data_IF_679633805203
#
_entry.id   IF_679633805203
#
_cell.length_a   1.000
_cell.length_b   1.000
_cell.length_c   1.000
_cell.angle_alpha   90.00
_cell.angle_beta   90.00
_cell.angle_gamma   90.00
#
_symmetry.space_group_name_H-M   'P 1'
#
loop_
_entity.id
_entity.type
_entity.pdbx_description
1 polymer ?
#
# COMPACT_ATOMS: atom_id res chain seq x y z
N UNK A 1 -10.09 -18.90 9.93
CA UNK A 1 -9.31 -18.63 8.32
C UNK A 1 -7.93 -17.80 8.64
N UNK A 2 -7.36 -18.26 7.68
CA UNK A 2 -6.06 -16.88 7.60
C UNK A 2 -6.34 -15.53 7.50
N UNK A 3 -7.59 -15.16 7.07
CA UNK A 3 -8.15 -13.49 7.26
C UNK A 3 -8.35 -13.60 8.73
N UNK A 4 -8.98 -14.10 9.20
CA UNK A 4 -9.57 -13.56 10.63
C UNK A 4 -8.10 -13.42 12.02
N UNK A 5 -7.03 -14.47 11.59
CA UNK A 5 -5.74 -14.41 11.94
C UNK A 5 -5.47 -13.04 11.78
N UNK A 6 -5.38 -12.71 10.41
CA UNK A 6 -4.43 -11.28 9.80
C UNK A 6 -5.13 -10.03 10.52
N UNK A 7 -6.87 -10.34 10.36
CA UNK A 7 -7.20 -9.10 11.18
C UNK A 7 -7.02 -9.01 12.46
N UNK A 8 -7.35 -9.93 13.77
CA UNK A 8 -6.93 -10.28 14.77
C UNK A 8 -5.43 -9.64 15.02
N UNK A 9 -4.45 -9.86 14.63
CA UNK A 9 -3.42 -9.41 14.36
C UNK A 9 -3.08 -7.86 14.28
N UNK A 10 -3.29 -7.30 13.44
CA UNK A 10 -3.94 -5.91 13.25
C UNK A 10 -4.53 -4.90 14.17
N UNK A 11 -5.71 -5.61 14.72
CA UNK A 11 -6.39 -5.22 16.04
C UNK A 11 -5.03 -5.17 16.96
N UNK A 12 -4.61 -6.64 17.51
CA UNK A 12 -3.36 -5.85 18.59
C UNK A 12 -2.26 -5.02 18.90
N UNK A 13 -2.26 -4.89 17.20
CA UNK A 13 -1.26 -3.22 16.89
C UNK A 13 -1.98 -1.91 16.90
N UNK A 14 -2.98 -1.98 17.25
CA UNK A 14 -3.63 -0.71 17.58
C UNK A 14 -4.39 -0.32 16.46
N UNK A 15 -4.86 -1.14 15.44
CA UNK A 15 -5.20 -1.01 13.82
C UNK A 15 -6.99 -1.44 14.08
N UNK A 16 -7.96 -0.55 13.66
CA UNK A 16 -9.05 -1.06 13.85
C UNK A 16 -9.41 -2.01 12.67
N UNK A 17 -9.94 -3.04 13.08
CA UNK A 17 -10.44 -4.43 12.04
C UNK A 17 -11.57 -3.65 11.04
N UNK A 18 -12.26 -2.62 11.77
CA UNK A 18 -13.18 -2.16 10.87
C UNK A 18 -12.44 -0.53 9.23
N UNK A 19 -11.26 -0.76 9.45
CA UNK A 19 -10.78 0.18 8.43
C UNK A 19 -10.24 -1.04 7.32
N UNK A 20 -10.46 -2.49 7.28
CA UNK A 20 -10.67 -3.20 6.17
C UNK A 20 -11.35 -4.02 5.83
N UNK A 21 -11.51 -4.47 5.01
CA UNK A 21 -11.98 -5.62 4.63
C UNK A 21 -11.37 -6.37 3.88
N UNK A 22 -11.15 -7.68 4.55
CA UNK A 22 -10.22 -8.77 3.45
C UNK A 22 -10.92 -10.15 2.98
N UNK A 23 -10.51 -10.52 1.99
CA UNK A 23 -11.71 -11.77 0.98
C UNK A 23 -10.43 -12.68 0.67
N UNK A 24 -9.28 -12.50 0.50
CA UNK A 24 -8.10 -12.90 -0.23
C UNK A 24 -6.66 -11.70 0.13
N UNK A 25 -5.78 -13.22 -0.16
CA UNK A 25 -4.36 -12.22 0.40
C UNK A 25 -3.58 -12.09 -1.23
N UNK A 26 -4.19 -11.42 -2.08
CA UNK A 26 -3.45 -11.34 -3.55
C UNK A 26 -4.12 -10.38 -3.63
N UNK A 27 -5.27 -9.40 -3.15
CA UNK A 27 -6.13 -8.38 -3.80
C UNK A 27 -6.77 -8.50 -5.18
N UNK A 28 -7.37 -9.83 -5.67
CA UNK A 28 -7.71 -10.20 -6.72
C UNK A 28 -9.53 -10.04 -6.64
N UNK A 29 -9.89 -10.37 -5.18
CA UNK A 29 -11.31 -10.01 -5.21
C UNK A 29 -11.59 -7.81 -4.94
N UNK A 30 -12.89 -7.85 -5.89
CA UNK A 30 -13.31 -6.42 -5.78
C UNK A 30 -13.71 -6.18 -4.36
N UNK A 31 -13.92 -7.02 -3.64
CA UNK A 31 -14.86 -6.95 -2.38
C UNK A 31 -13.40 -6.27 -1.07
N UNK A 32 -12.27 -6.54 -1.51
CA UNK A 32 -10.68 -6.35 -0.39
C UNK A 32 -11.23 -4.20 -0.15
N UNK A 33 -11.24 -3.75 0.56
CA UNK A 33 -11.19 -2.59 1.37
C UNK A 33 -10.07 -2.90 2.31
N UNK A 34 -9.45 -1.46 2.07
CA UNK A 34 -8.47 -0.89 3.48
C UNK A 34 -7.86 0.33 3.23
N UNK A 35 -8.49 1.46 4.18
CA UNK A 35 -7.73 2.51 3.78
C UNK A 35 -6.55 2.78 3.56
N UNK A 36 -6.21 4.01 3.16
CA UNK A 36 -4.88 4.11 2.87
C UNK A 36 -4.30 4.77 4.04
N UNK A 37 -4.58 5.26 5.37
CA UNK A 37 -4.17 5.47 6.33
C UNK A 37 -4.13 4.52 7.49
N UNK A 38 -4.43 3.01 7.17
CA UNK A 38 -4.28 1.71 7.65
C UNK A 38 -3.02 1.28 6.73
N UNK A 39 -3.03 0.98 5.60
CA UNK A 39 -2.29 0.58 4.84
C UNK A 39 -0.78 1.64 5.10
N UNK A 40 -0.61 3.23 5.18
CA UNK A 40 0.70 3.54 5.88
C UNK A 40 1.28 2.99 7.16
N UNK A 41 0.01 3.16 7.70
CA UNK A 41 0.09 2.53 9.48
C UNK A 41 1.23 1.22 9.58
N UNK A 42 0.51 0.45 8.68
CA UNK A 42 1.01 -1.15 8.21
C UNK A 42 2.61 -1.12 8.20
N UNK A 43 2.73 0.07 7.16
CA UNK A 43 4.44 0.32 6.60
C UNK A 43 5.20 0.74 7.53
N UNK A 44 4.23 1.42 8.04
CA UNK A 44 5.25 1.91 9.67
C UNK A 44 5.32 1.07 10.80
N UNK A 45 4.57 0.42 10.64
CA UNK A 45 4.79 -0.91 11.53
C UNK A 45 5.41 -1.90 11.06
N UNK A 46 5.89 -2.47 10.12
CA UNK A 46 6.83 -3.10 9.45
C UNK A 46 8.45 -2.78 9.43
N UNK A 47 8.42 -1.00 9.32
CA UNK A 47 9.84 -0.71 9.39
C UNK A 47 10.39 -0.37 10.62
N UNK A 48 9.91 -1.25 11.59
CA UNK A 48 10.62 -1.10 12.91
C UNK A 48 10.92 -2.68 13.38
N UNK A 49 10.28 -3.80 12.54
CA UNK A 49 10.33 -5.27 12.84
C UNK A 49 11.94 -5.33 12.12
N UNK A 50 12.51 -6.69 13.56
CA UNK A 50 13.65 -7.36 12.82
C UNK A 50 13.76 -7.63 10.93
N UNK A 51 12.60 -7.93 9.98
CA UNK A 51 12.37 -8.83 9.20
C UNK A 51 11.97 -7.33 8.20
N UNK A 52 12.33 -6.17 8.38
CA UNK A 52 11.87 -5.08 7.44
C UNK A 52 13.28 -5.21 6.23
N UNK A 53 14.60 -5.41 6.47
CA UNK A 53 15.60 -5.43 5.91
C UNK A 53 14.66 -6.25 4.46
N UNK A 54 14.78 -7.79 4.81
CA UNK A 54 14.08 -8.76 3.75
C UNK A 54 12.80 -7.96 2.86
N UNK A 55 11.70 -7.64 3.78
CA UNK A 55 10.72 -7.28 3.43
C UNK A 55 10.63 -5.73 2.16
N UNK A 56 11.07 -4.40 2.60
CA UNK A 56 12.04 -3.95 2.17
C UNK A 56 12.64 -4.04 0.82
N UNK A 57 13.38 -5.25 0.72
CA UNK A 57 14.12 -5.61 -0.50
C UNK A 57 13.21 -6.29 -1.53
N UNK A 58 12.12 -7.07 -1.19
CA UNK A 58 11.43 -7.94 -1.48
C UNK A 58 10.47 -6.76 -2.25
N UNK A 59 10.44 -5.61 -2.44
CA UNK A 59 9.49 -4.56 -2.75
C UNK A 59 10.00 -4.03 -4.18
N UNK A 60 9.47 -3.98 -5.33
CA UNK A 60 10.23 -3.59 -6.49
C UNK A 60 10.31 -1.92 -6.55
N UNK A 61 11.47 -1.92 -7.63
CA UNK A 61 11.59 -0.49 -7.61
C UNK A 61 10.29 -0.05 -8.79
N UNK A 62 9.98 1.08 -8.79
CA UNK A 62 9.34 1.44 -9.71
C UNK A 62 9.01 3.13 -9.54
N UNK A 63 9.14 3.74 -10.55
CA UNK A 63 9.40 5.16 -10.30
C UNK A 63 10.33 5.85 -9.29
N UNK A 64 11.81 5.28 -9.49
CA UNK A 64 12.59 5.67 -8.69
C UNK A 64 12.36 4.82 -7.08
N UNK A 65 11.52 4.57 -6.58
CA UNK A 65 10.96 4.50 -4.87
C UNK A 65 10.05 2.57 -5.01
N UNK A 66 10.96 2.44 -3.72
CA UNK A 66 10.68 0.76 -3.38
C UNK A 66 9.39 0.81 -2.78
N UNK A 67 8.46 0.16 -3.83
CA UNK A 67 6.82 0.35 -3.83
C UNK A 67 6.51 -1.19 -4.09
N UNK A 68 4.78 -1.41 -3.88
CA UNK A 68 4.16 -2.43 -4.10
C UNK A 68 2.97 -1.80 -5.23
N UNK A 69 2.86 -2.27 -6.15
CA UNK A 69 1.72 -2.05 -7.25
C UNK A 69 0.38 -2.33 -7.35
N UNK A 70 -0.20 -1.79 -7.39
CA UNK A 70 -2.11 -3.09 -7.51
C UNK A 70 -2.65 -2.15 -8.45
N UNK A 71 -3.21 -3.15 -9.05
CA UNK A 71 -4.04 -2.96 -10.57
C UNK A 71 -5.40 -4.27 -10.72
N UNK A 72 -6.28 -3.62 -10.71
CA UNK A 72 -7.92 -4.40 -11.03
C UNK A 72 -8.54 -3.14 -11.78
N UNK A 73 -9.58 -3.62 -12.31
CA UNK A 73 -10.77 -2.91 -12.96
C UNK A 73 -11.21 -1.75 -12.90
N UNK A 74 -10.80 -0.67 -13.23
CA UNK A 74 -10.79 0.93 -12.67
C UNK A 74 -10.01 1.46 -11.27
N UNK A 75 -8.94 -0.03 -10.72
CA UNK A 75 -8.42 0.88 -9.71
C UNK A 75 -7.08 0.38 -9.92
N UNK A 76 -6.18 1.73 -8.85
CA UNK A 76 -4.80 1.69 -9.24
C UNK A 76 -4.22 2.04 -8.06
N UNK A 77 -3.19 1.19 -7.64
CA UNK A 77 -2.89 1.46 -6.07
C UNK A 77 -1.37 1.37 -6.13
N UNK A 78 -0.73 1.97 -5.59
CA UNK A 78 0.62 2.04 -4.45
C UNK A 78 0.86 2.56 -3.40
N UNK A 79 1.68 1.56 -2.79
CA UNK A 79 1.96 1.24 -1.15
C UNK A 79 3.59 0.93 -1.39
N UNK A 80 4.42 2.18 -0.57
CA UNK A 80 5.88 1.90 -0.45
C UNK A 80 6.33 2.97 0.31
N UNK A 81 7.94 3.19 0.37
CA UNK A 81 8.65 4.05 0.77
C UNK A 81 9.51 4.82 -0.09
N UNK A 82 9.52 6.08 0.56
CA UNK A 82 10.55 7.14 0.00
C UNK A 82 11.13 7.69 0.82
N UNK A 83 12.72 8.12 0.44
CA UNK A 83 13.64 9.23 1.46
C UNK A 83 13.39 10.45 0.85
N UNK A 84 12.58 11.50 1.74
CA UNK A 84 12.88 12.91 1.09
C UNK A 84 13.18 13.36 2.24
N UNK A 85 14.21 14.84 1.61
CA UNK A 85 14.75 15.30 2.44
C UNK A 85 15.51 14.64 3.58
N UNK A 86 16.04 13.27 3.32
CA UNK A 86 16.97 12.67 4.17
C UNK A 86 16.04 11.68 5.75
N UNK A 87 14.71 12.10 5.54
CA UNK A 87 13.83 11.18 6.24
C UNK A 87 12.93 9.68 5.31
N UNK A 88 13.12 9.03 5.52
CA UNK A 88 12.40 8.05 4.68
C UNK A 88 11.00 8.46 5.30
N UNK A 89 9.84 8.04 4.31
CA UNK A 89 8.63 8.03 4.40
C UNK A 89 7.99 6.76 3.68
N UNK A 90 6.97 6.22 4.49
CA UNK A 90 5.73 5.95 4.06
C UNK A 90 4.78 6.40 3.50
N UNK A 91 4.30 5.34 2.04
CA UNK A 91 2.88 6.19 1.63
C UNK A 91 1.98 4.77 1.17
N UNK A 92 0.77 5.50 0.90
CA UNK A 92 -0.36 4.26 0.41
C UNK A 92 -0.87 5.54 -0.64
N UNK A 93 -1.34 5.57 -1.79
CA UNK A 93 -2.16 6.22 -2.90
C UNK A 93 -3.06 5.21 -3.93
N UNK A 94 -4.11 5.24 -3.35
CA UNK A 94 -5.55 4.53 -3.96
C UNK A 94 -6.00 5.22 -4.41
N UNK A 95 -6.66 5.24 -6.05
CA UNK A 95 -7.72 5.42 -6.88
C UNK A 95 -8.35 4.48 -7.19
N UNK A 96 -9.55 4.47 -7.29
CA UNK A 96 -11.06 3.63 -7.37
C UNK A 96 -11.82 4.02 -8.39
N UNK A 97 -12.49 3.20 -9.08
CA UNK A 97 -13.65 4.02 -9.61
C UNK A 97 -12.77 5.04 -10.76
N UNK A 98 -12.19 5.17 -11.34
CA UNK A 98 -11.27 6.13 -12.81
C UNK A 98 -11.92 5.46 -13.76
N UNK A 99 -12.10 6.78 -14.43
CA UNK A 99 -12.31 6.71 -16.16
C UNK A 99 -10.84 6.92 -16.66
N UNK A 100 -11.37 6.17 -17.72
CA UNK A 100 -10.20 6.10 -18.87
C UNK A 100 -8.98 4.85 -18.82
N UNK A 101 -7.86 5.01 -19.30
CA UNK A 101 -6.71 4.25 -19.79
C UNK A 101 -6.05 4.19 -18.01
N UNK A 102 -5.64 2.60 -17.82
CA UNK A 102 -4.59 2.65 -16.83
C UNK A 102 -3.48 3.28 -16.88
N UNK A 103 -2.65 3.45 -17.92
CA UNK A 103 -1.48 4.31 -18.14
C UNK A 103 -1.76 6.09 -18.21
N UNK A 104 -2.69 6.27 -18.19
CA UNK A 104 -3.23 7.69 -17.87
C UNK A 104 -3.34 8.26 -16.38
N UNK A 105 -4.20 7.30 -15.58
CA UNK A 105 -4.29 7.57 -14.26
C UNK A 105 -3.02 7.13 -13.75
N UNK A 106 -1.99 6.31 -13.85
CA UNK A 106 -0.42 5.88 -13.64
C UNK A 106 0.06 7.14 -13.55
N UNK A 107 0.32 7.85 -14.67
CA UNK A 107 0.90 9.11 -15.09
C UNK A 107 0.74 9.72 -13.95
N UNK A 108 -0.35 10.68 -13.62
CA UNK A 108 -0.91 11.55 -12.90
C UNK A 108 -0.66 10.88 -11.52
N UNK A 109 -0.82 10.06 -11.14
CA UNK A 109 -0.04 9.04 -9.73
C UNK A 109 1.26 9.65 -9.75
N UNK A 110 1.89 9.15 -10.68
CA UNK A 110 3.38 9.53 -10.79
C UNK A 110 3.91 10.88 -10.81
N UNK A 111 3.08 11.69 -10.64
CA UNK A 111 3.63 13.10 -10.85
C UNK A 111 3.37 13.21 -9.24
N UNK A 112 2.21 12.75 -8.73
CA UNK A 112 2.24 13.78 -7.34
C UNK A 112 3.22 12.59 -6.40
N UNK A 113 3.26 11.64 -6.90
CA UNK A 113 4.41 10.36 -5.87
C UNK A 113 5.28 11.56 -6.22
N UNK A 114 5.90 12.09 -7.57
CA UNK A 114 7.42 12.78 -7.37
C UNK A 114 7.20 13.76 -6.62
N UNK A 115 6.60 14.30 -6.01
CA UNK A 115 6.35 15.74 -4.63
C UNK A 115 7.18 14.59 -3.53
N UNK A 116 7.69 13.62 -3.19
CA UNK A 116 7.61 13.07 -2.24
C UNK A 116 9.75 12.60 -2.62
N UNK A 117 9.79 13.36 -4.11
CA UNK A 117 11.04 12.78 -4.03
C UNK A 117 12.24 13.77 -3.24
#
# INVERSE_FOLDING_TARGET
DGVGVLKAFWEQKGIDKRSMNIFDGSGLSPEDRITTSTMARILQSASSQPWFGDFYESLPVYNDMKMKSGSINSVQAYAGFQTHEGRQLCFAIMVNNYSGTGSAIREKMFRLLNELK
#
